data_IF_829552567898
#
_entry.id   IF_829552567898
#
_cell.length_a   1.000
_cell.length_b   1.000
_cell.length_c   1.000
_cell.angle_alpha   90.00
_cell.angle_beta   90.00
_cell.angle_gamma   90.00
#
_symmetry.space_group_name_H-M   'P 1'
#
loop_
_entity.id
_entity.type
_entity.pdbx_description
1 polymer ?
#
# COMPACT_ATOMS: atom_id res chain seq x y z
N UNK A 1 -5.17 -19.58 -16.77
CA UNK A 1 -6.27 -19.57 -16.10
C UNK A 1 -5.98 -18.21 -15.56
N UNK A 2 -5.88 -17.29 -15.83
CA UNK A 2 -5.36 -15.41 -15.37
C UNK A 2 -6.38 -15.40 -14.50
N UNK A 3 -6.04 -14.60 -12.84
CA UNK A 3 -7.07 -14.42 -12.29
C UNK A 3 -6.40 -12.87 -12.14
N UNK A 4 -7.70 -12.44 -13.35
CA UNK A 4 -7.86 -10.62 -13.14
C UNK A 4 -8.28 -10.61 -11.62
N UNK A 5 -7.68 -9.72 -10.99
CA UNK A 5 -8.07 -8.91 -9.54
C UNK A 5 -8.83 -7.59 -10.18
N UNK A 6 -9.93 -7.21 -10.46
CA UNK A 6 -10.68 -6.18 -10.95
C UNK A 6 -11.00 -5.74 -9.25
N UNK A 7 -10.56 -4.38 -9.02
CA UNK A 7 -11.18 -3.52 -8.07
C UNK A 7 -11.87 -2.73 -8.52
N UNK A 8 -13.34 -3.30 -8.49
CA UNK A 8 -14.28 -2.07 -8.28
C UNK A 8 -14.84 -2.46 -7.03
N UNK A 9 -15.49 -1.14 -5.74
CA UNK A 9 -16.51 -0.55 -6.21
C UNK A 9 -16.07 0.94 -5.35
N UNK A 10 -17.00 2.43 -5.61
CA UNK A 10 -18.13 2.77 -6.10
C UNK A 10 -19.48 2.45 -5.49
N UNK A 11 -19.40 3.06 -4.25
CA UNK A 11 -20.39 3.78 -3.83
C UNK A 11 -20.69 3.92 -2.37
N UNK A 12 -21.02 4.85 -1.90
CA UNK A 12 -21.13 5.45 -0.64
C UNK A 12 -22.55 5.79 -0.76
N UNK A 13 -23.06 5.65 0.21
CA UNK A 13 -24.71 5.59 0.46
C UNK A 13 -26.00 5.15 -0.19
N UNK A 14 -26.35 4.01 0.63
CA UNK A 14 -28.01 4.75 0.65
C UNK A 14 -28.97 3.59 2.09
N UNK A 15 -28.92 3.91 3.30
CA UNK A 15 -29.72 2.95 3.84
C UNK A 15 -29.50 3.28 5.39
N UNK A 16 -29.66 4.14 6.19
CA UNK A 16 -29.55 4.97 7.92
C UNK A 16 -30.27 3.20 8.25
N UNK A 17 -29.66 2.57 9.09
CA UNK A 17 -30.81 1.96 10.65
C UNK A 17 -30.28 2.46 11.79
N UNK A 18 -30.04 2.92 12.67
CA UNK A 18 -29.29 3.15 13.49
C UNK A 18 -28.87 1.80 14.55
N UNK A 19 -27.37 2.09 15.00
CA UNK A 19 -27.26 1.21 16.43
C UNK A 19 -26.59 1.98 17.18
N UNK A 20 -27.04 2.09 18.42
CA UNK A 20 -26.06 2.97 19.97
C UNK A 20 -24.93 2.78 20.54
N UNK A 21 -23.98 1.86 20.12
CA UNK A 21 -22.68 1.74 20.32
C UNK A 21 -22.22 3.05 19.63
N UNK A 22 -21.03 3.57 20.54
CA UNK A 22 -19.87 5.03 19.66
C UNK A 22 -18.65 3.68 19.07
N UNK A 23 -18.35 3.54 18.26
CA UNK A 23 -17.10 2.89 17.59
C UNK A 23 -16.59 3.55 16.46
N UNK A 24 -15.81 4.87 16.21
CA UNK A 24 -14.79 5.21 15.46
C UNK A 24 -13.52 4.44 15.41
N UNK A 25 -14.01 2.96 14.48
CA UNK A 25 -12.60 2.47 14.96
C UNK A 25 -12.08 3.09 13.44
N UNK A 26 -11.33 3.68 13.29
CA UNK A 26 -9.84 4.01 12.40
C UNK A 26 -9.72 2.36 11.37
N UNK A 27 -10.31 2.45 10.43
CA UNK A 27 -9.77 1.51 9.05
C UNK A 27 -8.08 1.90 9.27
N UNK A 28 -7.97 0.92 8.35
CA UNK A 28 -6.56 0.49 7.77
C UNK A 28 -4.97 0.25 8.17
N UNK A 29 -4.62 -0.16 6.92
CA UNK A 29 -3.60 -1.47 7.19
C UNK A 29 -2.34 -1.83 6.55
N UNK A 30 -1.47 -2.92 6.75
CA UNK A 30 -0.43 -3.23 6.64
C UNK A 30 -0.24 -4.62 5.05
N UNK A 31 0.43 -4.31 3.99
CA UNK A 31 0.84 -4.57 3.00
C UNK A 31 2.17 -5.20 2.71
N UNK A 32 2.30 -6.86 3.16
CA UNK A 32 3.62 -7.41 3.63
C UNK A 32 3.87 -7.49 2.24
N UNK A 33 5.03 -7.50 1.46
CA UNK A 33 5.74 -8.09 0.27
C UNK A 33 6.83 -9.08 0.21
N UNK A 34 7.54 -10.05 -0.06
CA UNK A 34 8.37 -10.94 -0.61
C UNK A 34 9.18 -10.15 -1.61
N UNK A 35 10.59 -10.26 -1.62
CA UNK A 35 11.25 -9.53 -2.83
C UNK A 35 12.05 -9.86 -3.29
N UNK A 36 12.20 -11.69 -3.57
CA UNK A 36 12.80 -12.69 -4.04
C UNK A 36 13.68 -12.63 -5.60
N UNK A 37 13.22 -11.78 -5.75
CA UNK A 37 13.74 -10.88 -7.47
C UNK A 37 13.77 -9.56 -7.01
N UNK A 38 15.15 -8.81 -7.02
CA UNK A 38 15.31 -7.42 -7.07
C UNK A 38 15.26 -6.71 -8.66
N UNK A 39 14.07 -6.34 -9.08
CA UNK A 39 14.37 -6.09 -10.47
C UNK A 39 13.52 -4.70 -10.19
N UNK A 40 12.71 -4.09 -10.81
CA UNK A 40 12.59 -2.76 -10.41
C UNK A 40 11.00 -2.98 -10.08
N UNK A 41 11.07 -2.23 -8.85
CA UNK A 41 9.63 -2.70 -8.05
C UNK A 41 9.42 -1.29 -6.94
N UNK A 42 7.89 -0.53 -7.25
CA UNK A 42 7.22 0.42 -6.25
C UNK A 42 5.89 -0.23 -5.46
N UNK A 43 6.05 0.37 -4.34
CA UNK A 43 5.21 0.01 -3.73
C UNK A 43 4.27 0.77 -2.48
N UNK A 44 3.10 1.10 -2.33
CA UNK A 44 2.82 2.22 -1.36
C UNK A 44 1.00 2.14 -1.92
N UNK A 45 0.76 3.54 -2.40
CA UNK A 45 -0.57 3.96 -2.32
C UNK A 45 -0.68 4.56 -3.86
N UNK A 46 -1.86 4.24 -4.35
CA UNK A 46 -2.41 4.86 -5.77
C UNK A 46 -3.74 5.52 -6.09
N UNK A 47 -3.96 6.30 -6.70
CA UNK A 47 -5.61 6.58 -7.07
C UNK A 47 -6.00 5.91 -8.37
N UNK A 48 -7.29 6.34 -8.60
CA UNK A 48 -7.58 5.32 -10.25
C UNK A 48 -7.21 6.10 -11.03
N UNK A 49 -5.91 7.25 -11.38
CA UNK A 49 -5.64 7.63 -12.45
C UNK A 49 -4.35 7.72 -12.59
N UNK A 50 -3.37 7.02 -11.46
CA UNK A 50 -2.07 6.33 -11.29
C UNK A 50 -2.30 5.64 -13.08
N UNK A 51 -0.76 5.73 -13.95
CA UNK A 51 -0.31 4.76 -14.91
C UNK A 51 0.36 3.35 -14.01
N UNK A 52 -0.76 2.44 -13.66
CA UNK A 52 0.17 1.12 -13.05
C UNK A 52 0.97 0.55 -14.23
N UNK A 53 1.21 0.44 -15.37
CA UNK A 53 1.51 0.05 -16.35
C UNK A 53 3.27 0.76 -16.76
N UNK A 54 3.56 1.90 -15.25
CA UNK A 54 4.91 3.21 -15.67
C UNK A 54 5.36 2.20 -14.23
N UNK A 55 6.33 1.38 -13.80
CA UNK A 55 7.31 1.12 -12.73
C UNK A 55 8.22 2.07 -12.79
N UNK A 56 8.66 2.15 -11.01
CA UNK A 56 8.32 2.19 -10.05
C UNK A 56 6.93 2.85 -9.52
N UNK A 57 6.60 3.92 -9.95
CA UNK A 57 5.41 4.79 -9.86
C UNK A 57 6.29 5.77 -9.18
N UNK A 58 5.15 6.68 -8.77
CA UNK A 58 5.89 7.99 -7.96
C UNK A 58 6.43 9.21 -8.72
N UNK A 59 6.38 9.16 -10.26
CA UNK A 59 6.28 9.94 -11.24
C UNK A 59 5.21 10.84 -11.74
N UNK A 60 3.87 10.41 -10.80
CA UNK A 60 2.72 11.19 -11.30
C UNK A 60 2.09 11.63 -10.03
N UNK A 61 1.43 12.43 -9.80
CA UNK A 61 0.59 13.16 -8.79
C UNK A 61 -0.14 12.08 -8.39
N UNK A 62 -0.49 10.94 -8.78
CA UNK A 62 -1.37 10.15 -8.39
C UNK A 62 -0.89 9.09 -7.52
N UNK A 63 0.35 8.98 -7.33
CA UNK A 63 1.19 7.92 -6.77
C UNK A 63 1.78 7.95 -5.43
N UNK A 64 2.02 7.73 -4.45
CA UNK A 64 3.03 7.85 -3.51
C UNK A 64 3.84 6.32 -2.92
N UNK A 65 4.74 6.07 -3.39
CA UNK A 65 5.63 4.44 -3.18
C UNK A 65 6.87 4.68 -2.95
N UNK A 66 6.80 3.88 -1.68
CA UNK A 66 8.37 3.49 -1.67
C UNK A 66 9.29 2.55 -3.09
N UNK A 67 10.06 2.83 -3.63
CA UNK A 67 10.66 2.13 -5.01
C UNK A 67 11.82 1.47 -4.54
N UNK A 68 12.33 0.50 -5.42
CA UNK A 68 13.80 -0.78 -5.42
C UNK A 68 14.79 0.06 -4.75
N UNK A 69 14.66 1.29 -5.41
CA UNK A 69 16.12 1.98 -4.94
C UNK A 69 16.26 2.84 -3.44
N UNK A 70 15.33 2.34 -2.54
CA UNK A 70 14.97 2.70 -1.26
C UNK A 70 14.38 3.83 -1.16
N UNK A 71 13.89 4.86 -2.04
CA UNK A 71 13.71 6.11 -1.96
C UNK A 71 12.20 6.27 -1.77
N UNK A 72 11.54 6.77 -1.26
CA UNK A 72 10.07 7.29 -1.37
C UNK A 72 9.61 8.10 -2.11
N UNK A 73 8.79 8.24 -2.87
CA UNK A 73 8.47 9.16 -4.15
C UNK A 73 7.24 9.45 -4.52
N UNK A 74 6.91 10.90 -5.09
CA UNK A 74 5.32 11.16 -5.53
C UNK A 74 5.72 12.31 -6.28
N UNK A 75 4.72 12.77 -7.01
CA UNK A 75 5.15 13.58 -7.80
C UNK A 75 6.20 13.94 -8.58
N UNK A 76 7.36 13.14 -8.91
CA UNK A 76 8.48 12.79 -8.99
C UNK A 76 9.20 13.80 -8.45
N UNK A 77 9.12 13.62 -7.18
CA UNK A 77 9.96 14.19 -6.15
C UNK A 77 10.59 13.00 -5.37
N UNK A 78 11.58 12.83 -4.74
CA UNK A 78 12.51 12.08 -3.77
C UNK A 78 11.64 12.90 -2.51
N UNK A 79 10.89 11.72 -1.55
CA UNK A 79 10.59 12.71 -0.31
C UNK A 79 11.43 11.98 0.36
N UNK A 80 12.02 10.81 0.49
CA UNK A 80 12.98 10.32 1.40
C UNK A 80 13.79 9.42 0.77
N UNK A 81 14.99 9.21 1.53
CA UNK A 81 15.81 7.92 1.04
C UNK A 81 16.18 7.31 2.05
N UNK A 82 15.96 6.17 2.53
CA UNK A 82 15.49 4.90 3.72
C UNK A 82 17.32 4.23 3.41
N UNK A 83 17.43 4.27 4.94
CA UNK A 83 18.57 3.51 5.30
C UNK A 83 18.17 2.33 6.50
N UNK A 84 18.65 1.70 6.48
CA UNK A 84 19.06 0.47 5.37
C UNK A 84 18.25 0.19 4.19
N UNK A 85 18.66 0.17 2.91
CA UNK A 85 17.95 -0.47 1.59
C UNK A 85 17.12 -1.68 1.31
N UNK A 86 15.73 -1.21 1.42
CA UNK A 86 15.68 -3.09 1.81
C UNK A 86 16.31 -4.25 0.73
N UNK A 87 16.54 -5.49 1.29
CA UNK A 87 17.27 -6.26 0.42
C UNK A 87 16.21 -7.30 0.13
N UNK A 88 16.37 -8.54 -1.29
CA UNK A 88 15.82 -9.48 -1.35
C UNK A 88 15.35 -10.21 0.13
N UNK A 89 14.39 -11.19 0.47
CA UNK A 89 13.88 -11.19 0.95
C UNK A 89 13.23 -10.91 2.37
N UNK A 90 13.49 -9.74 2.42
CA UNK A 90 12.96 -8.44 3.12
C UNK A 90 11.53 -8.97 2.80
N UNK A 91 10.88 -8.18 4.21
CA UNK A 91 9.54 -8.13 4.44
C UNK A 91 8.86 -6.45 4.39
N UNK A 92 8.42 -6.19 3.23
CA UNK A 92 8.20 -4.65 2.94
C UNK A 92 6.74 -4.62 4.10
N UNK A 93 6.03 -3.75 4.95
CA UNK A 93 5.35 -3.46 5.46
C UNK A 93 4.65 -2.09 5.05
N UNK A 94 3.07 -2.14 4.57
CA UNK A 94 2.82 0.09 4.08
C UNK A 94 1.24 -0.05 5.12
N UNK A 95 1.44 0.83 5.82
CA UNK A 95 0.29 1.17 6.51
C UNK A 95 0.13 2.89 6.18
N UNK A 96 -1.48 3.12 6.40
CA UNK A 96 -1.97 4.10 6.18
C UNK A 96 -3.20 4.43 7.10
N UNK A 97 -3.65 5.13 7.51
CA UNK A 97 -4.71 5.61 8.40
C UNK A 97 -5.41 6.93 8.05
N UNK A 98 -5.44 7.44 6.39
CA UNK A 98 -5.80 8.95 5.85
C UNK A 98 -5.40 9.55 6.29
N UNK A 99 -4.48 10.19 7.00
CA UNK A 99 -3.77 10.92 7.44
C UNK A 99 -1.86 11.14 6.91
N UNK A 100 -1.22 9.91 7.71
CA UNK A 100 -0.16 9.10 7.32
C UNK A 100 0.41 7.78 6.15
N UNK A 101 0.96 7.80 5.44
CA UNK A 101 1.71 6.44 4.94
C UNK A 101 3.14 6.04 5.74
N UNK A 102 3.42 5.01 6.64
CA UNK A 102 4.30 4.76 6.93
C UNK A 102 4.63 3.21 5.98
N UNK A 103 5.60 3.09 6.24
CA UNK A 103 6.63 2.02 5.35
C UNK A 103 7.50 1.37 6.52
N UNK A 104 7.57 0.18 6.31
CA UNK A 104 7.87 -0.53 7.31
C UNK A 104 9.05 -2.17 6.87
N UNK A 105 9.72 -2.19 7.27
CA UNK A 105 10.67 -3.01 6.72
C UNK A 105 11.29 -4.59 7.88
N UNK A 106 10.91 -5.86 7.46
CA UNK A 106 10.67 -6.77 8.56
C UNK A 106 10.19 -6.69 9.95
N UNK A 107 8.59 -6.05 10.36
CA UNK A 107 7.94 -5.25 10.78
C UNK A 107 8.21 -4.10 11.82
N UNK A 108 9.62 -3.63 11.45
CA UNK A 108 10.23 -2.16 11.74
C UNK A 108 10.10 -0.67 11.12
N UNK A 109 9.79 0.46 11.89
CA UNK A 109 9.32 1.28 10.83
C UNK A 109 10.23 1.98 10.41
N UNK A 110 9.89 2.78 9.12
CA UNK A 110 10.84 3.30 8.85
C UNK A 110 11.61 4.72 9.03
N UNK A 111 10.49 5.11 10.00
CA UNK A 111 10.41 6.64 10.40
C UNK A 111 10.23 7.54 9.32
N UNK A 112 10.16 7.62 8.28
CA UNK A 112 9.77 7.98 7.27
C UNK A 112 8.11 8.51 6.75
N UNK A 113 7.45 9.07 7.49
CA UNK A 113 5.89 9.62 7.24
C UNK A 113 5.33 10.39 6.18
N UNK A 114 4.86 9.66 4.82
CA UNK A 114 4.23 10.68 4.06
C UNK A 114 2.85 10.85 4.35
N UNK A 115 3.10 12.21 4.12
CA UNK A 115 1.59 13.48 4.94
C UNK A 115 0.83 13.80 3.57
N UNK A 116 -0.35 14.40 3.59
CA UNK A 116 -0.92 14.74 2.51
C UNK A 116 -1.15 14.15 1.69
N UNK A 117 -1.53 13.12 1.42
CA UNK A 117 -2.61 12.07 0.55
C UNK A 117 -3.64 12.35 0.14
N UNK A 118 -3.97 12.83 -0.93
CA UNK A 118 -5.42 12.67 -1.26
C UNK A 118 -6.56 12.44 -2.34
N UNK A 119 -7.32 12.80 -2.23
CA UNK A 119 -8.25 11.46 -3.01
C UNK A 119 -8.72 10.41 -2.21
N UNK A 120 -9.67 9.34 -3.26
CA UNK A 120 -9.29 8.04 -2.69
C UNK A 120 -8.19 6.88 -3.87
N UNK A 121 -7.33 6.67 -2.40
CA UNK A 121 -6.32 6.25 -2.89
C UNK A 121 -6.68 4.58 -2.67
N UNK A 122 -5.64 3.69 -3.19
CA UNK A 122 -5.58 2.02 -3.40
C UNK A 122 -4.56 1.54 -2.94
N UNK A 123 -3.87 0.63 -2.02
CA UNK A 123 -3.05 -0.17 -2.58
C UNK A 123 -2.43 -0.34 -3.84
N UNK A 124 -1.27 -0.33 -4.16
CA UNK A 124 -0.26 0.21 -5.67
C UNK A 124 1.03 -0.66 -5.38
N UNK A 125 0.87 -1.66 -6.13
CA UNK A 125 2.08 -2.33 -6.79
C UNK A 125 2.55 -2.47 -8.46
N UNK A 126 4.16 -2.25 -8.54
CA UNK A 126 4.77 -1.74 -9.47
C UNK A 126 5.77 -2.53 -9.35
N UNK A 127 5.83 -3.76 -10.53
CA UNK A 127 6.77 -4.54 -11.03
C UNK A 127 7.32 -4.41 -12.33
N UNK A 128 8.76 -4.78 -13.01
CA UNK A 128 9.57 -4.25 -13.85
C UNK A 128 10.58 -5.04 -14.12
N UNK A 129 11.12 -5.14 -14.67
CA UNK A 129 12.50 -5.57 -15.20
C UNK A 129 12.51 -6.95 -14.20
N UNK A 130 11.59 -7.70 -14.65
CA UNK A 130 11.66 -9.12 -13.90
C UNK A 130 11.68 -9.21 -12.29
N UNK A 131 11.22 -8.18 -11.31
CA UNK A 131 10.75 -8.17 -10.51
C UNK A 131 9.45 -8.99 -10.07
N UNK A 132 9.57 -9.84 -9.10
CA UNK A 132 8.34 -10.79 -8.22
C UNK A 132 8.24 -10.09 -6.69
N UNK A 133 6.99 -10.21 -6.98
CA UNK A 133 6.30 -9.44 -5.58
C UNK A 133 5.14 -10.09 -4.79
N UNK A 134 4.99 -10.83 -3.96
CA UNK A 134 3.96 -11.17 -3.53
C UNK A 134 3.12 -11.03 -2.00
N UNK A 135 1.98 -10.56 -2.77
CA UNK A 135 1.10 -9.33 -1.42
C UNK A 135 0.46 -10.53 -0.90
N UNK A 136 0.82 -10.29 0.23
CA UNK A 136 -0.24 -10.42 1.70
C UNK A 136 -1.10 -10.11 2.44
N UNK A 137 -2.15 -10.11 2.51
CA UNK A 137 -3.43 -9.05 3.12
C UNK A 137 -4.20 -9.91 4.22
N UNK A 138 -3.41 -11.01 4.53
CA UNK A 138 -4.91 -11.91 5.70
C UNK A 138 -3.53 -12.23 6.87
N UNK A 139 -2.74 -13.09 6.23
CA UNK A 139 -1.34 -14.03 7.36
C UNK A 139 -0.72 -13.12 7.08
N UNK A 140 -0.39 -12.60 8.18
CA UNK A 140 0.94 -11.64 8.23
C UNK A 140 2.10 -12.11 9.00
N UNK A 141 3.32 -11.89 8.26
CA UNK A 141 4.53 -12.52 8.98
C UNK A 141 4.61 -11.97 10.30
N UNK A 142 4.70 -10.64 10.19
CA UNK A 142 4.72 -9.93 10.98
C UNK A 142 3.23 -8.84 11.59
N UNK A 143 2.88 -8.60 12.83
CA UNK A 143 1.63 -8.11 13.13
C UNK A 143 1.70 -6.74 12.93
N UNK A 144 0.39 -6.62 12.22
CA UNK A 144 0.15 -5.02 12.21
C UNK A 144 0.73 -4.27 13.14
N UNK A 145 0.76 -2.56 12.84
CA UNK A 145 1.26 -1.78 14.29
C UNK A 145 0.58 -1.71 14.69
N UNK A 146 0.31 -0.97 15.92
CA UNK A 146 -1.07 -0.54 17.16
C UNK A 146 -1.75 0.81 16.33
N UNK A 147 -2.99 -0.15 16.51
CA UNK A 147 -4.03 0.42 15.57
C UNK A 147 -4.43 0.68 14.33
N UNK A 148 -3.65 -0.63 13.82
CA UNK A 148 -3.73 -0.68 12.31
C UNK A 148 -4.49 -2.15 12.20
N UNK A 149 -4.93 -2.86 10.93
CA UNK A 149 -5.80 -3.90 10.55
C UNK A 149 -5.49 -4.24 9.57
N UNK A 150 -5.90 -5.74 9.47
CA UNK A 150 -5.82 -6.19 7.81
C UNK A 150 -6.71 -5.76 6.83
N UNK A 151 -6.51 -5.54 5.50
CA UNK A 151 -7.36 -5.25 4.56
C UNK A 151 -8.52 -5.95 4.47
N UNK A 152 -9.38 -5.88 4.63
CA UNK A 152 -11.07 -6.16 4.93
C UNK A 152 -11.26 -6.31 3.20
N UNK A 153 -11.52 -7.72 2.33
CA UNK A 153 -11.60 -8.38 1.08
C UNK A 153 -13.10 -8.02 1.01
N UNK A 154 -14.15 -7.44 0.31
CA UNK A 154 -15.31 -7.69 0.58
C UNK A 154 -15.23 -8.84 -0.32
N UNK A 155 -16.00 -9.92 -0.27
CA UNK A 155 -15.98 -11.03 -1.36
C UNK A 155 -17.63 -10.15 -1.44
N UNK A 156 -17.99 -10.23 -2.85
CA UNK A 156 -18.88 -10.02 -3.84
C UNK A 156 -19.58 -11.44 -3.82
N UNK A 157 -20.82 -11.81 -3.03
CA UNK A 157 -21.55 -13.14 -3.72
C UNK A 157 -22.45 -13.20 -4.34
N UNK A 158 -21.93 -13.45 -5.41
CA UNK A 158 -22.34 -13.70 -7.12
C UNK A 158 -22.92 -15.00 -6.37
#
# INVERSE_FOLDING_TARGET
MSLNVFCCLRNCLDGFTFSPNPVPRRELNPITLDTNYMGVWGVGLATRMSDLNRAPGGSDDESWVLCSDAIIRHSNKELAKISPEPQEGDILGVAYDHVELNFYVNGKSLESPVSGIRGSVYPALYVDDGAILDIVLTEFNHEPPPGFDRIMLEQSLL
#
